data_IF_042602197806
#
_entry.id   IF_042602197806
#
_cell.length_a   1.000
_cell.length_b   1.000
_cell.length_c   1.000
_cell.angle_alpha   90.00
_cell.angle_beta   90.00
_cell.angle_gamma   90.00
#
_symmetry.space_group_name_H-M   'P 1'
#
loop_
_entity.id
_entity.type
_entity.pdbx_description
1 polymer ?
#
# COMPACT_ATOMS: atom_id res chain seq x y z
N UNK A 1 -0.44 -16.10 -3.00
CA UNK A 1 -0.26 -15.00 -3.40
C UNK A 1 0.17 -14.60 -4.40
N UNK A 2 0.61 -14.50 -5.80
CA UNK A 2 1.63 -13.52 -6.07
C UNK A 2 2.12 -12.65 -6.55
N UNK A 3 3.58 -12.87 -6.14
CA UNK A 3 4.47 -11.48 -6.38
C UNK A 3 3.97 -10.98 -7.45
N UNK A 4 3.87 -9.16 -7.53
CA UNK A 4 3.95 -8.59 -8.63
C UNK A 4 4.93 -7.75 -8.60
N UNK A 5 5.34 -7.52 -9.92
CA UNK A 5 6.05 -6.10 -10.07
C UNK A 5 5.66 -5.20 -10.96
N UNK A 6 5.88 -4.17 -10.36
CA UNK A 6 5.06 -2.37 -11.32
C UNK A 6 6.02 -1.30 -11.15
N UNK A 7 5.76 -0.35 -12.21
CA UNK A 7 7.27 0.27 -12.21
C UNK A 7 6.66 1.41 -10.66
N UNK A 8 7.42 2.11 -10.53
CA UNK A 8 7.40 3.28 -9.71
C UNK A 8 8.05 4.41 -9.84
N UNK A 9 8.56 5.36 -9.38
CA UNK A 9 8.85 7.01 -9.84
C UNK A 9 10.44 6.40 -9.80
N UNK A 10 10.86 5.79 -8.76
CA UNK A 10 12.43 4.93 -9.14
C UNK A 10 12.82 3.73 -9.45
N UNK A 11 12.15 3.11 -10.31
CA UNK A 11 12.08 1.97 -11.19
C UNK A 11 11.03 0.69 -10.11
N UNK A 12 11.16 -0.48 -9.98
CA UNK A 12 10.38 -1.03 -9.83
C UNK A 12 9.99 -1.53 -8.98
N UNK A 13 8.91 -1.16 -8.20
CA UNK A 13 8.30 -1.96 -7.13
C UNK A 13 7.59 -2.94 -6.51
N UNK A 14 8.34 -4.16 -5.50
CA UNK A 14 7.50 -5.57 -5.65
C UNK A 14 6.73 -5.42 -4.63
N UNK A 15 5.43 -6.31 -4.91
CA UNK A 15 4.21 -6.35 -3.90
C UNK A 15 3.48 -7.66 -4.21
N UNK A 16 2.76 -7.71 -3.05
CA UNK A 16 2.29 -9.36 -3.44
C UNK A 16 0.19 -8.77 -3.43
N UNK A 17 -0.20 -9.07 -4.46
CA UNK A 17 -1.83 -8.44 -5.03
C UNK A 17 -2.70 -9.97 -4.80
N UNK A 18 -3.90 -9.70 -3.79
CA UNK A 18 -4.65 -10.82 -3.97
C UNK A 18 -5.99 -9.95 -5.03
N UNK A 19 -6.10 -10.88 -5.69
CA UNK A 19 -7.34 -10.10 -6.37
C UNK A 19 -8.87 -11.04 -6.41
N UNK A 20 -9.73 -9.97 -5.81
CA UNK A 20 -10.98 -10.19 -5.67
C UNK A 20 -12.01 -10.92 -6.18
N UNK A 21 -12.62 -12.14 -5.78
CA UNK A 21 -13.19 -12.72 -6.34
C UNK A 21 -14.31 -12.13 -7.41
N UNK A 22 -15.00 -11.52 -7.15
CA UNK A 22 -15.90 -10.35 -8.13
C UNK A 22 -15.63 -8.90 -8.40
N UNK A 23 -16.00 -8.37 -10.13
CA UNK A 23 -14.90 -7.10 -10.41
C UNK A 23 -15.94 -5.89 -9.57
N UNK A 24 -16.33 -5.86 -9.18
CA UNK A 24 -16.76 -4.51 -8.07
C UNK A 24 -16.64 -4.80 -7.03
N UNK A 25 -15.59 -5.74 -6.59
CA UNK A 25 -15.37 -5.69 -5.15
C UNK A 25 -14.35 -3.94 -4.74
N UNK A 26 -14.47 -4.18 -3.28
CA UNK A 26 -13.76 -2.98 -2.55
C UNK A 26 -12.23 -3.51 -3.01
N UNK A 27 -11.39 -2.11 -3.50
CA UNK A 27 -9.73 -2.40 -3.22
C UNK A 27 -9.05 -2.09 -1.76
N UNK A 28 -8.38 -2.56 -1.34
CA UNK A 28 -7.03 -2.23 -0.19
C UNK A 28 -5.81 -2.33 -0.51
N UNK A 29 -5.63 -1.26 -0.16
CA UNK A 29 -3.99 -1.53 -0.58
C UNK A 29 -3.22 -0.99 1.22
N UNK A 30 -2.31 -1.76 1.79
CA UNK A 30 -1.39 -1.56 2.86
C UNK A 30 -0.12 -0.72 2.52
N UNK A 31 0.09 -0.29 3.48
CA UNK A 31 1.38 0.05 3.45
C UNK A 31 2.15 0.08 5.32
N UNK A 32 3.54 -0.44 4.62
CA UNK A 32 4.43 -0.91 5.87
C UNK A 32 4.80 0.12 7.03
N UNK A 33 5.43 -0.43 7.88
CA UNK A 33 6.23 0.63 8.88
C UNK A 33 7.28 1.02 8.02
N UNK A 34 8.07 2.21 8.99
CA UNK A 34 9.44 2.62 8.51
C UNK A 34 10.13 1.73 8.23
N UNK A 35 10.62 2.14 6.74
CA UNK A 35 11.98 1.71 6.12
C UNK A 35 13.26 1.21 6.96
N UNK A 36 13.78 2.24 7.38
CA UNK A 36 14.68 2.47 8.40
C UNK A 36 14.55 1.63 9.49
N UNK A 37 13.83 1.61 9.63
CA UNK A 37 13.33 0.85 11.32
C UNK A 37 13.02 -1.30 11.19
N UNK A 38 13.33 -1.29 9.99
CA UNK A 38 12.85 -2.65 9.65
C UNK A 38 11.47 -2.98 8.86
N UNK A 39 10.91 -2.30 8.56
CA UNK A 39 10.03 -1.90 8.20
C UNK A 39 9.61 -2.74 6.81
N UNK A 40 9.08 -3.62 6.51
CA UNK A 40 8.34 -4.28 5.10
C UNK A 40 7.38 -4.63 4.66
N UNK A 41 6.72 -5.15 3.55
CA UNK A 41 5.56 -5.45 3.67
C UNK A 41 4.93 -6.86 3.94
N UNK A 42 6.15 -7.36 4.65
CA UNK A 42 5.77 -8.86 5.57
C UNK A 42 6.16 -8.84 6.69
N UNK A 43 6.03 -7.39 7.30
CA UNK A 43 5.96 -7.35 8.95
C UNK A 43 4.48 -7.46 9.25
N UNK A 44 4.65 -7.91 10.67
CA UNK A 44 3.61 -8.61 11.05
C UNK A 44 2.35 -8.64 10.84
N UNK A 45 1.80 -6.81 11.65
CA UNK A 45 0.82 -6.27 11.50
C UNK A 45 0.43 -5.91 10.11
N UNK A 46 1.44 -5.55 9.37
CA UNK A 46 1.17 -5.19 8.12
C UNK A 46 0.56 -6.70 7.32
N UNK A 47 1.00 -7.91 7.73
CA UNK A 47 -0.02 -8.86 6.40
C UNK A 47 -1.51 -9.15 7.38
N UNK A 48 -1.43 -9.16 8.70
CA UNK A 48 -2.49 -9.14 9.19
C UNK A 48 -3.42 -8.40 8.69
N UNK A 49 -3.49 -6.84 8.54
CA UNK A 49 -4.21 -6.26 7.56
C UNK A 49 -4.53 -6.94 6.40
N UNK A 50 -3.63 -7.21 5.47
CA UNK A 50 -3.44 -7.70 4.45
C UNK A 50 -4.70 -8.88 4.57
N UNK A 51 -4.27 -9.68 5.33
CA UNK A 51 -4.95 -10.89 5.21
C UNK A 51 -6.85 -10.88 5.81
N UNK A 52 -7.10 -9.52 6.09
CA UNK A 52 -8.04 -9.40 6.95
C UNK A 52 -8.80 -8.82 5.59
N UNK A 53 -8.47 -7.85 5.18
CA UNK A 53 -8.95 -7.34 3.54
C UNK A 53 -9.39 -8.50 2.90
N UNK A 54 -8.08 -9.35 2.59
CA UNK A 54 -8.38 -10.42 1.69
C UNK A 54 -10.04 -11.39 2.28
N UNK A 55 -9.32 -11.85 3.54
CA UNK A 55 -10.90 -12.68 3.79
C UNK A 55 -12.20 -12.10 3.75
N UNK A 56 -12.04 -10.94 3.89
CA UNK A 56 -13.49 -9.55 3.76
C UNK A 56 -13.83 -9.93 2.01
N UNK A 57 -13.10 -10.00 1.07
CA UNK A 57 -13.21 -9.58 -0.43
C UNK A 57 -12.41 -9.12 -1.11
N UNK A 58 -12.14 -7.92 -0.62
CA UNK A 58 -11.58 -7.04 -0.92
C UNK A 58 -10.36 -7.69 -1.76
N UNK A 59 -10.15 -6.64 -3.22
CA UNK A 59 -8.91 -6.65 -4.15
C UNK A 59 -7.79 -6.45 -3.28
N UNK A 60 -6.45 -7.22 -2.88
CA UNK A 60 -6.16 -6.64 -1.86
C UNK A 60 -4.33 -6.02 -2.15
N UNK A 61 -3.40 -4.95 -1.97
CA UNK A 61 -2.25 -5.09 -1.99
C UNK A 61 -1.57 -4.74 -0.95
N UNK A 62 -0.44 -5.24 -1.12
CA UNK A 62 0.50 -4.96 -0.27
C UNK A 62 2.24 -4.70 -0.57
N UNK A 63 2.64 -3.86 -0.67
CA UNK A 63 4.23 -3.48 -1.47
C UNK A 63 4.98 -2.72 -0.65
N UNK A 64 6.35 -3.19 -0.80
CA UNK A 64 7.91 -2.68 -0.47
C UNK A 64 7.88 -1.35 -0.78
N UNK A 65 8.00 -0.08 0.05
CA UNK A 65 9.06 0.86 -0.71
C UNK A 65 10.32 0.77 -1.27
N UNK A 66 10.30 2.14 -2.00
CA UNK A 66 11.52 2.26 -2.85
C UNK A 66 12.81 1.85 -1.65
N UNK A 67 13.66 0.94 -2.02
CA UNK A 67 14.76 0.45 -1.68
C UNK A 67 14.69 -1.11 -0.26
N UNK A 68 13.12 -1.23 -0.64
CA UNK A 68 12.75 -2.21 0.41
C UNK A 68 12.93 -3.23 -0.52
N UNK A 69 13.36 -4.52 0.02
CA UNK A 69 13.37 -6.13 -0.43
C UNK A 69 13.72 -5.54 -2.15
N UNK A 70 13.19 -6.30 -2.52
CA UNK A 70 13.38 -5.98 -4.40
C UNK A 70 12.92 -4.62 -4.54
N UNK A 71 12.27 -4.05 -4.44
CA UNK A 71 11.97 -2.78 -4.99
C UNK A 71 13.38 -1.25 -4.80
N UNK A 72 13.52 -1.30 -6.02
CA UNK A 72 14.11 -0.55 -6.30
C UNK A 72 14.14 1.10 -6.01
N UNK A 73 15.54 1.99 -5.71
CA UNK A 73 15.43 3.37 -5.27
C UNK A 73 16.28 3.15 -3.98
N UNK A 74 15.82 4.42 -3.58
CA UNK A 74 16.32 4.19 -1.87
C UNK A 74 15.36 5.06 -0.62
N UNK A 75 15.87 4.91 0.22
CA UNK A 75 14.65 5.86 1.64
C UNK A 75 14.90 7.61 1.02
N UNK A 76 13.74 8.07 0.98
CA UNK A 76 13.42 9.65 0.29
C UNK A 76 12.38 10.30 1.55
N UNK A 77 12.73 9.38 3.18
CA UNK A 77 12.42 10.76 3.78
C UNK A 77 10.90 11.18 3.81
N UNK A 78 10.21 10.38 3.46
CA UNK A 78 8.46 10.29 3.10
C UNK A 78 8.29 10.72 1.63
N UNK A 79 8.90 11.70 0.83
CA UNK A 79 8.51 12.17 -0.16
C UNK A 79 8.68 11.57 -1.44
N UNK A 80 9.77 10.59 -1.49
CA UNK A 80 9.47 9.60 -2.43
C UNK A 80 8.36 8.18 -2.20
N UNK A 81 8.30 8.20 -0.68
CA UNK A 81 7.67 7.04 -0.44
C UNK A 81 5.99 7.08 -1.07
N UNK A 82 5.79 8.72 -0.78
CA UNK A 82 4.20 9.07 -1.01
C UNK A 82 3.75 8.97 -2.27
N UNK A 83 5.03 9.12 -3.36
CA UNK A 83 5.24 8.96 -4.76
C UNK A 83 4.97 7.42 -5.13
N UNK A 84 5.76 6.56 -4.78
CA UNK A 84 5.69 5.31 -4.64
C UNK A 84 4.59 4.21 -4.36
N UNK A 85 3.59 5.16 -3.34
CA UNK A 85 2.50 4.86 -2.71
C UNK A 85 1.20 5.07 -3.77
N UNK A 86 1.19 6.45 -4.72
CA UNK A 86 0.06 6.93 -5.98
C UNK A 86 0.26 6.39 -7.02
N UNK A 87 1.98 5.82 -7.12
CA UNK A 87 1.89 4.92 -8.18
C UNK A 87 1.34 3.37 -7.95
N UNK A 88 1.61 2.83 -6.45
CA UNK A 88 1.03 1.59 -6.56
C UNK A 88 -0.46 1.22 -6.30
N UNK A 89 -0.95 2.85 -6.11
CA UNK A 89 -2.77 2.84 -6.11
C UNK A 89 -3.21 3.09 -7.67
N UNK A 90 -2.43 3.67 -8.36
CA UNK A 90 -2.40 3.45 -9.98
C UNK A 90 -2.50 2.74 -10.67
N UNK A 91 -1.63 1.45 -10.42
CA UNK A 91 -1.39 0.25 -10.65
C UNK A 91 -2.68 -0.47 -10.30
N UNK A 92 -3.22 -0.56 -8.72
CA UNK A 92 -4.41 -1.57 -8.77
C UNK A 92 -4.99 -1.12 -8.96
N UNK A 93 -5.63 0.24 -9.45
CA UNK A 93 -6.81 0.64 -10.25
C UNK A 93 -6.94 0.13 -11.37
N UNK A 94 -5.92 0.36 -12.08
CA UNK A 94 -5.43 -0.80 -13.74
C UNK A 94 -6.01 -1.78 -14.09
N UNK A 95 -5.60 -2.51 -12.40
CA UNK A 95 -6.08 -3.78 -12.81
C UNK A 95 -7.25 -4.39 -11.95
N UNK A 96 -8.01 -3.78 -11.48
CA UNK A 96 -9.04 -3.75 -11.03
C UNK A 96 -9.97 -2.96 -11.35
N UNK A 97 -10.36 -2.19 -12.33
CA UNK A 97 -10.54 -0.73 -12.65
C UNK A 97 -12.01 -0.78 -12.25
N UNK A 98 -13.10 -1.41 -11.93
CA UNK A 98 -14.29 -1.60 -11.24
C UNK A 98 -14.84 -1.40 -9.54
N UNK A 99 -13.79 -1.41 -9.13
CA UNK A 99 -13.67 -1.35 -7.70
C UNK A 99 -14.96 -0.61 -7.23
N UNK A 100 -15.92 -0.34 -6.41
CA UNK A 100 -16.68 0.02 -5.81
C UNK A 100 -16.09 1.15 -4.85
N UNK A 101 -15.35 1.18 -4.57
CA UNK A 101 -14.58 1.63 -2.88
C UNK A 101 -13.16 1.63 -3.21
N UNK A 102 -12.27 2.65 -2.72
CA UNK A 102 -10.91 2.15 -2.33
C UNK A 102 -10.65 2.45 -1.05
N UNK A 103 -9.78 1.69 -0.75
CA UNK A 103 -9.13 1.66 1.01
C UNK A 103 -8.16 1.83 1.00
N UNK A 104 -7.47 2.42 2.20
CA UNK A 104 -5.93 2.60 2.06
C UNK A 104 -5.48 2.53 3.86
N UNK A 105 -4.73 1.17 4.37
CA UNK A 105 -4.33 0.99 5.75
C UNK A 105 -3.17 1.11 5.72
N UNK A 106 -2.44 1.87 6.84
CA UNK A 106 -1.35 1.98 7.02
C UNK A 106 -0.56 1.56 8.66
N UNK A 107 0.42 1.00 9.05
CA UNK A 107 1.33 0.99 9.97
C UNK A 107 2.45 2.04 10.27
N UNK A 108 2.01 2.90 11.31
CA UNK A 108 3.33 3.87 12.05
C UNK A 108 3.72 4.58 10.46
N UNK A 109 5.01 4.49 10.04
CA UNK A 109 5.56 5.44 8.59
C UNK A 109 4.40 5.29 7.76
N UNK A 110 4.27 3.50 7.63
CA UNK A 110 2.83 3.46 6.40
C UNK A 110 1.82 4.40 6.61
N UNK A 111 1.34 4.68 8.18
CA UNK A 111 -0.32 5.58 8.21
C UNK A 111 0.03 7.25 7.82
N UNK A 112 1.32 7.54 7.95
CA UNK A 112 1.70 8.85 7.82
C UNK A 112 2.12 9.15 6.54
N UNK A 113 2.47 7.87 5.53
CA UNK A 113 1.97 7.99 4.18
C UNK A 113 0.73 8.38 3.61
N UNK A 114 -0.23 7.23 4.05
CA UNK A 114 -1.73 6.97 3.64
C UNK A 114 -2.41 8.44 4.13
N UNK A 115 -2.03 8.96 5.38
CA UNK A 115 -2.84 9.96 5.72
C UNK A 115 -2.48 11.05 4.72
N UNK A 116 -1.36 11.35 4.31
CA UNK A 116 -0.98 12.54 3.10
C UNK A 116 -1.27 11.97 1.85
N UNK A 117 -1.47 10.54 1.55
CA UNK A 117 -2.18 9.85 -0.46
C UNK A 117 -3.19 10.74 0.49
N UNK A 118 -4.18 10.30 1.12
CA UNK A 118 -6.05 10.40 1.53
C UNK A 118 -6.14 12.08 1.07
N UNK A 119 -5.14 12.72 1.21
CA UNK A 119 -5.53 14.39 1.22
C UNK A 119 -5.65 14.72 -0.34
N UNK A 120 -4.68 13.74 -0.99
CA UNK A 120 -4.77 14.01 -2.66
C UNK A 120 -5.67 12.78 -3.59
N UNK A 121 -5.62 12.25 -2.75
CA UNK A 121 -6.98 10.87 -3.53
C UNK A 121 -8.49 10.74 -3.12
N UNK A 122 -9.07 11.61 -3.39
CA UNK A 122 -10.09 11.95 -3.09
C UNK A 122 -11.32 10.32 -3.31
N UNK A 123 -10.82 9.40 -3.97
CA UNK A 123 -11.35 8.32 -4.29
C UNK A 123 -11.00 7.17 -3.25
N UNK A 124 -10.41 7.91 -2.36
CA UNK A 124 -9.55 7.21 -1.08
C UNK A 124 -11.27 7.84 -0.25
N UNK A 125 -11.63 6.27 0.07
CA UNK A 125 -13.18 6.01 0.72
C UNK A 125 -12.90 5.95 1.96
N UNK A 126 -12.00 5.17 2.23
CA UNK A 126 -11.65 4.52 3.71
C UNK A 126 -10.56 4.52 4.15
N UNK A 127 -10.39 4.57 5.22
CA UNK A 127 -8.65 5.06 6.00
C UNK A 127 -8.89 4.24 7.66
N UNK A 128 -7.40 3.36 7.56
CA UNK A 128 -7.41 2.85 8.71
C UNK A 128 -5.59 3.09 9.07
N UNK A 129 -5.77 3.53 10.24
CA UNK A 129 -4.32 4.02 10.81
C UNK A 129 -3.88 3.07 12.08
N UNK A 130 -2.99 2.76 12.54
CA UNK A 130 -2.35 1.72 13.11
C UNK A 130 -0.98 2.55 13.61
N UNK A 131 -0.89 2.70 14.58
CA UNK A 131 0.27 3.65 15.48
C UNK A 131 1.01 4.67 14.57
N UNK A 132 0.04 5.52 14.02
CA UNK A 132 0.91 6.57 13.56
C UNK A 132 1.51 7.40 14.28
N UNK A 133 3.09 7.85 13.87
CA UNK A 133 3.29 8.56 14.58
C UNK A 133 3.19 10.30 14.97
N UNK A 134 3.48 10.51 16.55
CA UNK A 134 2.78 11.70 16.64
C UNK A 134 3.41 12.90 16.13
N UNK A 135 4.82 12.70 15.37
CA UNK A 135 6.05 13.92 15.21
C UNK A 135 6.52 13.24 13.70
N UNK A 136 6.34 14.00 13.14
CA UNK A 136 6.98 13.27 12.07
C UNK A 136 7.43 14.84 10.91
#
# INVERSE_FOLDING_TARGET
MPTVIFPGPEGRLEGRFSPAPRPRAPVAMILHPHPQGGGTMNEQITQRLYKTFVNRGFATLRFNFRGVGRSQGSFDNGVGELSDAASALDWVQQVHPEAQVTWVAGVSFGALIGMQLLMRRPEIRGWLSIGAPASM
#
